data_IF_999689115644
#
_entry.id   IF_999689115644
#
_cell.length_a   1.000
_cell.length_b   1.000
_cell.length_c   1.000
_cell.angle_alpha   90.00
_cell.angle_beta   90.00
_cell.angle_gamma   90.00
#
_symmetry.space_group_name_H-M   'P 1'
#
loop_
_entity.id
_entity.type
_entity.pdbx_description
1 polymer ?
#
# COMPACT_ATOMS: atom_id res chain seq x y z
N UNK A 1 -75.79 11.17 -21.58
CA UNK A 1 -74.99 11.34 -22.65
C UNK A 1 -73.90 11.77 -21.65
N UNK A 2 -72.96 10.32 -21.92
CA UNK A 2 -71.43 10.62 -21.02
C UNK A 2 -70.46 11.50 -21.32
N UNK A 3 -69.60 11.94 -20.20
CA UNK A 3 -68.24 12.17 -20.79
C UNK A 3 -67.74 12.31 -19.30
N UNK A 4 -67.03 11.07 -19.14
CA UNK A 4 -66.29 10.77 -17.88
C UNK A 4 -64.79 11.14 -18.35
N UNK A 5 -64.38 12.61 -17.31
CA UNK A 5 -63.58 12.99 -17.72
C UNK A 5 -61.88 12.35 -16.78
N UNK A 6 -60.88 11.04 -17.13
CA UNK A 6 -59.92 10.69 -16.88
C UNK A 6 -58.70 11.89 -16.96
N UNK A 7 -58.48 12.36 -15.59
CA UNK A 7 -57.16 12.61 -15.78
C UNK A 7 -56.06 11.72 -15.13
N UNK A 8 -55.06 11.67 -16.16
CA UNK A 8 -53.65 10.70 -16.06
C UNK A 8 -52.67 11.41 -15.58
N UNK A 9 -52.28 11.21 -14.55
CA UNK A 9 -51.10 11.50 -13.78
C UNK A 9 -49.96 10.64 -14.45
N UNK A 10 -49.14 10.80 -15.72
CA UNK A 10 -48.46 10.25 -15.87
C UNK A 10 -47.19 10.72 -15.31
N UNK A 11 -46.57 10.15 -13.85
CA UNK A 11 -45.27 10.23 -13.15
C UNK A 11 -44.03 9.90 -13.83
N UNK A 12 -43.62 11.09 -14.42
CA UNK A 12 -42.73 10.54 -15.03
C UNK A 12 -41.38 10.10 -14.25
N UNK A 13 -41.21 8.95 -13.89
CA UNK A 13 -40.10 8.52 -13.38
C UNK A 13 -38.93 8.91 -14.13
N UNK A 14 -38.37 9.91 -14.63
CA UNK A 14 -36.50 10.01 -14.71
C UNK A 14 -36.01 8.80 -14.32
N UNK A 15 -35.55 7.66 -14.27
CA UNK A 15 -34.56 6.70 -14.05
C UNK A 15 -33.38 7.35 -14.63
N UNK A 16 -32.76 8.78 -14.22
CA UNK A 16 -31.20 8.88 -14.40
C UNK A 16 -30.44 7.74 -14.41
N UNK A 17 -30.29 6.71 -15.20
CA UNK A 17 -29.37 5.99 -15.44
C UNK A 17 -28.08 6.95 -15.22
N UNK A 18 -27.80 6.40 -13.69
CA UNK A 18 -26.04 6.65 -13.25
C UNK A 18 -25.28 5.49 -14.63
N UNK A 19 -25.15 5.88 -15.56
CA UNK A 19 -23.98 5.05 -16.46
C UNK A 19 -22.58 5.55 -14.64
N UNK A 20 -22.62 4.98 -14.11
CA UNK A 20 -21.35 4.18 -13.59
C UNK A 20 -20.61 4.02 -14.89
N UNK A 21 -19.40 5.34 -15.24
CA UNK A 21 -18.73 5.35 -16.41
C UNK A 21 -17.64 4.24 -15.24
N UNK A 22 -17.52 2.75 -15.45
CA UNK A 22 -16.59 1.77 -14.98
C UNK A 22 -15.26 2.46 -15.88
N UNK A 23 -14.49 3.10 -15.05
CA UNK A 23 -13.25 3.37 -15.36
C UNK A 23 -12.88 2.44 -15.42
N UNK A 24 -12.54 1.50 -16.72
CA UNK A 24 -11.35 0.17 -16.27
C UNK A 24 -10.44 -0.06 -16.18
N UNK A 25 -9.97 1.25 -15.70
CA UNK A 25 -8.75 1.21 -14.55
C UNK A 25 -8.54 0.13 -13.35
N UNK A 26 -7.60 -0.51 -13.81
CA UNK A 26 -7.20 -1.49 -12.58
C UNK A 26 -7.26 -0.88 -10.93
N UNK A 27 -7.02 0.70 -11.36
CA UNK A 27 -6.92 1.15 -10.13
C UNK A 27 -8.50 1.44 -9.08
N UNK A 28 -9.30 0.90 -9.81
CA UNK A 28 -11.07 0.78 -9.48
C UNK A 28 -11.13 -0.50 -9.23
N UNK A 29 -10.47 -1.05 -9.39
CA UNK A 29 -10.93 -2.82 -9.05
C UNK A 29 -10.43 -3.15 -7.83
N UNK A 30 -10.80 -3.81 -7.41
CA UNK A 30 -10.58 -5.02 -5.82
C UNK A 30 -9.03 -4.80 -5.67
N UNK A 31 -8.54 -5.25 -4.33
CA UNK A 31 -7.06 -5.41 -4.44
C UNK A 31 -6.62 -7.26 -4.86
N UNK A 32 -7.89 -7.92 -4.39
CA UNK A 32 -7.54 -9.10 -5.48
C UNK A 32 -8.21 -9.74 -6.59
N UNK A 33 -8.04 -10.15 -7.69
CA UNK A 33 -8.06 -10.51 -8.73
C UNK A 33 -9.18 -12.00 -8.34
N UNK A 34 -10.73 -11.95 -8.61
CA UNK A 34 -11.26 -12.94 -8.20
C UNK A 34 -11.90 -13.52 -9.82
N UNK A 35 -11.92 -12.83 -10.74
CA UNK A 35 -12.96 -12.64 -11.74
C UNK A 35 -12.85 -14.17 -13.07
N UNK A 36 -11.66 -14.85 -12.72
CA UNK A 36 -11.56 -16.37 -13.00
C UNK A 36 -11.53 -17.13 -12.26
N UNK A 37 -12.14 -16.88 -10.80
CA UNK A 37 -12.04 -17.95 -10.04
C UNK A 37 -13.40 -18.40 -9.86
N UNK A 38 -13.89 -20.17 -10.15
CA UNK A 38 -15.37 -20.36 -10.16
C UNK A 38 -15.67 -20.55 -8.91
N UNK A 39 -14.87 -20.57 -8.16
CA UNK A 39 -15.16 -20.75 -6.65
C UNK A 39 -15.42 -19.45 -5.73
N UNK A 40 -14.95 -17.97 -6.35
CA UNK A 40 -15.19 -16.64 -5.63
C UNK A 40 -16.53 -16.54 -5.95
N UNK A 41 -17.75 -16.40 -4.64
CA UNK A 41 -19.01 -15.99 -4.90
C UNK A 41 -19.14 -14.43 -4.43
N UNK A 42 -17.65 -13.49 -3.97
CA UNK A 42 -17.80 -12.38 -3.50
C UNK A 42 -16.62 -11.81 -4.04
N UNK A 43 -16.68 -10.51 -4.73
CA UNK A 43 -15.70 -9.79 -4.77
C UNK A 43 -15.72 -8.87 -4.14
N UNK A 44 -13.98 -8.04 -4.21
CA UNK A 44 -13.63 -6.87 -3.23
C UNK A 44 -13.84 -5.65 -3.87
N UNK A 45 -13.98 -4.75 -3.15
CA UNK A 45 -14.25 -3.43 -3.23
C UNK A 45 -13.03 -3.03 -3.74
N UNK A 46 -12.58 -1.70 -4.56
CA UNK A 46 -11.83 -1.20 -4.24
C UNK A 46 -11.35 0.04 -3.14
N UNK A 47 -9.91 0.34 -2.39
CA UNK A 47 -10.49 0.53 -1.34
C UNK A 47 -10.68 2.09 -1.43
N UNK A 48 -10.37 3.16 -2.53
CA UNK A 48 -11.61 4.32 -2.65
C UNK A 48 -13.16 3.85 -2.70
N UNK A 49 -13.58 3.09 -2.83
CA UNK A 49 -15.20 2.63 -2.65
C UNK A 49 -16.13 3.02 -1.15
N UNK A 50 -14.34 2.43 -0.17
CA UNK A 50 -15.38 2.80 1.05
C UNK A 50 -14.67 4.57 1.41
N UNK A 51 -15.91 4.85 1.96
CA UNK A 51 -15.73 6.45 2.85
C UNK A 51 -15.78 6.04 4.23
N UNK A 52 -15.34 5.94 5.55
CA UNK A 52 -15.72 5.85 6.27
C UNK A 52 -16.75 6.80 6.96
N UNK A 53 -17.65 7.09 7.33
CA UNK A 53 -18.16 7.86 8.02
C UNK A 53 -17.89 8.51 9.36
N UNK A 54 -17.93 9.60 10.57
CA UNK A 54 -17.93 10.11 11.53
C UNK A 54 -17.82 8.89 12.56
N UNK A 55 -17.11 8.51 13.66
CA UNK A 55 -16.83 7.57 14.53
C UNK A 55 -15.81 6.44 14.58
N UNK A 56 -16.21 5.33 15.18
CA UNK A 56 -14.66 4.46 15.79
C UNK A 56 -14.25 4.42 14.65
N UNK A 57 -14.19 3.56 13.10
CA UNK A 57 -13.46 3.97 12.68
C UNK A 57 -12.57 5.07 11.91
N UNK A 58 -13.62 6.08 11.82
CA UNK A 58 -12.42 7.20 11.22
C UNK A 58 -11.78 7.79 11.92
N UNK A 59 -12.19 7.49 12.91
CA UNK A 59 -11.26 8.19 14.18
C UNK A 59 -9.80 7.58 14.50
N UNK A 60 -9.95 6.30 14.26
CA UNK A 60 -8.82 4.81 13.78
C UNK A 60 -7.83 5.41 13.24
N UNK A 61 -8.68 5.17 11.82
CA UNK A 61 -8.43 5.88 10.43
C UNK A 61 -7.32 7.28 10.03
N UNK A 62 -7.92 8.00 11.08
CA UNK A 62 -7.09 9.62 11.27
C UNK A 62 -6.29 9.33 11.96
N UNK A 63 -6.18 8.88 13.43
CA UNK A 63 -4.77 8.81 14.29
C UNK A 63 -4.09 7.81 13.37
N UNK A 64 -4.35 6.86 12.66
CA UNK A 64 -3.10 6.41 11.63
C UNK A 64 -2.52 7.06 11.17
N UNK A 65 -2.88 7.26 10.14
CA UNK A 65 -2.37 8.58 8.80
C UNK A 65 -1.96 9.59 9.28
N UNK A 66 -2.53 10.28 10.68
CA UNK A 66 -2.03 11.75 11.27
C UNK A 66 -0.67 11.27 12.09
N UNK A 67 -0.37 10.30 13.20
CA UNK A 67 0.19 10.15 14.19
C UNK A 67 1.16 8.55 13.73
N UNK A 68 0.78 7.25 14.22
CA UNK A 68 0.70 6.22 13.74
C UNK A 68 1.63 5.76 12.72
N UNK A 69 1.39 6.19 11.38
CA UNK A 69 2.10 6.25 10.13
C UNK A 69 3.49 7.45 10.50
N UNK A 70 3.24 8.92 10.46
CA UNK A 70 4.45 9.06 10.64
C UNK A 70 5.68 9.04 11.88
N UNK A 71 5.19 8.68 12.89
CA UNK A 71 5.63 8.23 14.05
C UNK A 71 6.26 6.46 13.79
N UNK A 72 6.08 5.80 12.83
CA UNK A 72 6.52 4.59 13.33
C UNK A 72 7.89 4.40 11.74
N UNK A 73 7.47 5.85 11.02
CA UNK A 73 8.85 5.94 10.16
C UNK A 73 10.22 6.52 10.95
N UNK A 74 9.72 7.22 12.14
CA UNK A 74 10.93 7.95 12.82
C UNK A 74 11.52 7.22 13.55
N UNK A 75 10.97 5.84 14.02
CA UNK A 75 11.41 4.87 14.68
C UNK A 75 12.25 4.13 14.02
N UNK A 76 11.85 3.91 12.51
CA UNK A 76 12.35 2.91 11.63
C UNK A 76 13.95 3.95 11.20
N UNK A 77 13.80 5.18 10.95
CA UNK A 77 14.63 6.20 10.92
C UNK A 77 15.56 6.11 12.21
N UNK A 78 15.50 6.25 13.22
CA UNK A 78 16.20 6.41 14.69
C UNK A 78 17.15 4.67 15.30
N UNK A 79 16.52 4.06 15.12
CA UNK A 79 16.28 2.62 14.90
C UNK A 79 18.11 2.27 14.09
N UNK A 80 18.05 2.72 12.82
CA UNK A 80 18.73 2.94 11.51
C UNK A 80 18.24 1.35 10.64
N UNK A 81 17.25 1.30 10.95
CA UNK A 81 16.09 0.32 9.65
C UNK A 81 16.34 0.85 8.31
N UNK A 82 16.22 2.24 8.58
CA UNK A 82 16.11 2.93 6.73
C UNK A 82 17.88 2.78 6.86
N UNK A 83 18.67 3.07 7.11
CA UNK A 83 20.06 2.99 7.15
C UNK A 83 20.67 1.84 6.81
N UNK A 84 20.08 0.36 7.11
CA UNK A 84 20.26 -0.46 6.47
C UNK A 84 20.45 -0.72 4.88
N UNK A 85 19.29 0.18 4.41
CA UNK A 85 19.72 0.27 2.78
C UNK A 85 20.71 1.68 2.29
N UNK A 86 20.76 2.24 3.45
CA UNK A 86 21.79 3.40 3.05
C UNK A 86 22.62 3.19 3.27
N UNK A 87 23.95 2.30 3.94
CA UNK A 87 24.81 1.95 4.13
C UNK A 87 25.08 1.38 2.91
N UNK A 88 24.50 0.20 2.45
CA UNK A 88 25.04 -0.54 1.22
C UNK A 88 24.95 0.56 0.05
N UNK A 89 24.58 1.65 -0.28
CA UNK A 89 24.80 2.65 -1.37
C UNK A 89 25.53 3.72 -1.05
N UNK A 90 26.30 3.60 0.26
CA UNK A 90 27.03 4.55 0.41
C UNK A 90 26.66 5.88 0.99
N UNK A 91 25.32 6.17 1.54
CA UNK A 91 24.70 7.19 1.87
C UNK A 91 24.56 7.43 3.39
N UNK A 92 24.76 6.30 4.10
CA UNK A 92 25.53 6.25 5.45
C UNK A 92 26.13 5.61 5.83
N UNK A 93 26.74 6.79 6.84
CA UNK A 93 28.11 5.79 7.61
C UNK A 93 28.00 4.57 8.49
N UNK A 94 26.56 4.12 8.89
CA UNK A 94 26.54 3.07 9.73
C UNK A 94 27.17 1.95 9.31
N UNK A 95 28.07 1.37 9.85
CA UNK A 95 29.42 0.83 9.91
C UNK A 95 28.63 -0.87 9.58
N UNK A 96 27.45 -1.53 10.77
CA UNK A 96 26.31 -2.82 10.60
C UNK A 96 25.13 -2.53 10.59
N UNK A 97 24.58 -3.61 9.98
CA UNK A 97 23.37 -3.54 10.00
C UNK A 97 22.74 -3.97 11.33
N UNK A 98 21.63 -3.26 11.31
CA UNK A 98 20.63 -3.20 12.77
C UNK A 98 19.24 -4.03 12.68
N UNK A 99 18.97 -4.42 13.88
CA UNK A 99 17.84 -5.42 14.04
C UNK A 99 18.06 -7.23 13.01
N UNK A 100 16.93 -7.85 13.79
CA UNK A 100 17.12 -9.09 12.75
C UNK A 100 17.03 -9.34 11.44
N UNK A 101 17.37 -10.16 10.96
CA UNK A 101 17.46 -10.28 9.35
C UNK A 101 15.85 -10.06 8.62
N UNK A 102 14.91 -10.26 9.09
CA UNK A 102 13.75 -9.65 8.35
C UNK A 102 13.55 -8.31 8.49
N UNK A 103 14.17 -6.83 9.35
CA UNK A 103 13.87 -6.10 9.35
C UNK A 103 13.80 -5.42 7.98
N UNK A 104 13.80 -5.24 6.78
CA UNK A 104 14.01 -4.69 5.95
C UNK A 104 11.97 -4.75 5.60
N UNK A 105 11.57 -5.48 6.23
CA UNK A 105 10.16 -6.02 5.73
C UNK A 105 9.38 -5.06 6.83
N UNK A 106 9.68 -4.30 8.18
CA UNK A 106 9.16 -3.23 8.31
C UNK A 106 9.65 -1.92 7.42
N UNK A 107 10.12 -1.98 7.03
CA UNK A 107 10.23 -0.57 5.70
C UNK A 107 9.36 -0.64 4.45
N UNK A 108 9.28 -2.08 4.37
CA UNK A 108 8.20 -2.75 3.24
C UNK A 108 6.84 -2.00 3.52
N UNK A 109 6.12 -2.91 4.99
CA UNK A 109 5.25 -2.79 5.51
C UNK A 109 4.82 -1.44 6.02
N UNK A 110 5.58 -0.32 5.94
CA UNK A 110 5.43 1.26 6.28
C UNK A 110 5.06 1.21 5.41
N UNK A 111 5.73 1.38 3.82
CA UNK A 111 5.25 1.65 2.63
C UNK A 111 3.97 1.20 2.04
N UNK A 112 3.68 0.27 2.68
CA UNK A 112 2.31 -0.81 2.34
C UNK A 112 1.25 0.01 2.97
N UNK A 113 1.38 0.29 3.99
CA UNK A 113 0.27 1.09 4.86
C UNK A 113 0.19 3.06 4.27
N UNK A 114 1.67 3.46 4.29
CA UNK A 114 1.57 4.68 3.51
C UNK A 114 0.59 4.40 2.27
N UNK A 115 0.87 3.81 1.45
CA UNK A 115 0.09 3.54 0.57
C UNK A 115 -1.42 3.76 0.09
N UNK A 116 -1.64 2.37 1.45
CA UNK A 116 -3.40 2.76 1.59
C UNK A 116 -3.78 4.11 2.37
N UNK A 117 -3.05 4.65 3.10
CA UNK A 117 -3.32 5.56 3.41
C UNK A 117 -3.65 6.78 2.24
N UNK A 118 -3.02 6.84 0.78
CA UNK A 118 -3.07 7.39 0.08
C UNK A 118 -4.24 7.22 -0.63
N UNK A 119 -4.64 6.08 -0.66
CA UNK A 119 -6.11 5.81 -1.54
C UNK A 119 -7.26 5.80 -0.53
N UNK A 120 -7.36 5.94 0.48
CA UNK A 120 -8.40 6.03 1.83
C UNK A 120 -8.58 7.30 2.13
N UNK A 121 -9.84 7.90 1.65
CA UNK A 121 -9.92 9.22 1.85
C UNK A 121 -9.81 10.19 1.53
N UNK A 122 -9.61 11.33 1.24
CA UNK A 122 -9.81 12.89 0.78
C UNK A 122 -8.34 13.61 1.73
N UNK A 123 -7.28 13.68 1.22
CA UNK A 123 -6.28 14.65 2.74
C UNK A 123 -4.81 14.71 1.76
N UNK A 124 -5.68 15.80 1.33
CA UNK A 124 -4.97 16.57 -0.18
C UNK A 124 -3.05 16.98 0.35
N UNK A 125 -3.02 17.86 1.65
CA UNK A 125 -2.48 18.10 2.67
C UNK A 125 -1.04 16.68 3.03
N UNK A 126 -1.70 15.81 3.24
CA UNK A 126 -0.61 14.76 4.03
C UNK A 126 -0.14 13.81 2.57
N UNK A 127 -0.94 14.16 1.47
CA UNK A 127 -0.95 13.53 0.23
C UNK A 127 0.64 13.30 -0.17
N UNK A 128 0.64 14.86 -0.58
CA UNK A 128 2.57 15.59 -1.24
C UNK A 128 3.36 15.00 -0.17
N UNK A 129 3.38 14.96 0.95
CA UNK A 129 4.13 14.94 1.70
C UNK A 129 4.77 13.59 2.15
N UNK A 130 3.36 12.35 2.10
CA UNK A 130 3.40 10.78 1.95
C UNK A 130 4.16 10.67 0.98
N UNK A 131 3.85 10.92 -0.68
CA UNK A 131 3.96 10.63 -1.70
C UNK A 131 5.84 10.93 -2.02
N UNK A 132 5.93 11.96 -1.70
CA UNK A 132 7.61 12.65 -1.63
C UNK A 132 8.38 11.45 -0.60
N UNK A 133 7.83 11.18 0.47
CA UNK A 133 8.57 10.20 1.59
C UNK A 133 8.95 9.47 0.69
N UNK A 134 7.89 8.37 0.73
CA UNK A 134 7.51 7.09 0.01
C UNK A 134 8.65 7.26 -1.38
N UNK A 135 8.60 8.11 -2.07
CA UNK A 135 10.09 8.00 -3.34
C UNK A 135 11.09 8.26 -2.86
N UNK A 136 11.32 9.04 -1.55
CA UNK A 136 12.29 8.79 -0.96
C UNK A 136 13.26 8.08 -0.75
N UNK A 137 12.04 7.01 0.20
CA UNK A 137 13.00 5.92 0.48
C UNK A 137 12.80 4.39 -0.81
N UNK A 138 11.97 4.81 -1.70
CA UNK A 138 12.16 3.91 -3.08
C UNK A 138 13.44 3.84 -3.17
N UNK A 139 13.97 5.67 -3.56
CA UNK A 139 15.15 5.59 -4.15
C UNK A 139 16.38 4.68 -2.70
N UNK A 140 16.20 5.17 -1.84
CA UNK A 140 17.22 4.12 -0.85
C UNK A 140 17.18 2.77 -1.18
N UNK A 141 16.06 2.97 -1.15
CA UNK A 141 16.07 0.38 -1.89
C UNK A 141 15.98 0.09 -2.71
N UNK A 142 16.00 1.18 -4.08
CA UNK A 142 16.59 1.05 -5.07
C UNK A 142 18.11 0.98 -5.40
N UNK A 143 18.98 1.78 -4.00
CA UNK A 143 20.31 1.95 -4.12
C UNK A 143 20.55 1.00 -3.87
N UNK A 144 20.50 0.20 -2.94
CA UNK A 144 20.39 -0.94 -2.03
C UNK A 144 20.48 -2.06 -2.95
N UNK A 145 19.53 -2.31 -3.85
CA UNK A 145 19.37 -3.63 -4.90
C UNK A 145 20.37 -4.04 -5.55
N UNK A 146 21.18 -5.11 -5.71
CA UNK A 146 22.06 -5.27 -6.28
C UNK A 146 21.76 -5.76 -8.05
N UNK A 147 22.76 -5.26 -8.94
CA UNK A 147 21.87 -5.59 -10.28
C UNK A 147 21.57 -6.64 -10.66
N UNK A 148 21.73 -7.86 -10.23
CA UNK A 148 21.10 -9.22 -10.09
C UNK A 148 19.72 -9.13 -9.66
N UNK A 149 19.13 -8.23 -9.20
CA UNK A 149 17.62 -7.74 -8.56
C UNK A 149 17.90 -8.42 -7.07
N UNK A 150 18.85 -9.02 -6.50
CA UNK A 150 18.78 -9.36 -5.30
C UNK A 150 18.71 -7.99 -4.07
N UNK A 151 17.40 -8.43 -2.83
CA UNK A 151 17.47 -7.48 -2.05
C UNK A 151 16.97 -8.19 -0.94
N UNK A 152 18.44 -7.97 -0.06
CA UNK A 152 17.62 -8.66 1.66
C UNK A 152 18.96 -8.18 2.33
N UNK A 153 19.26 -6.92 2.88
CA UNK A 153 20.19 -6.11 3.22
C UNK A 153 20.73 -6.83 4.51
N UNK A 154 20.26 -8.03 4.89
CA UNK A 154 21.12 -8.58 5.66
C UNK A 154 22.40 -9.79 5.24
N UNK A 155 21.86 -9.86 3.86
CA UNK A 155 22.66 -10.99 3.29
C UNK A 155 23.15 -10.31 1.94
N UNK A 156 23.73 -9.41 1.87
CA UNK A 156 24.39 -8.54 1.30
C UNK A 156 26.20 -8.70 1.72
N UNK A 157 26.74 -8.16 0.73
CA UNK A 157 28.58 -8.14 0.98
C UNK A 157 29.17 -9.61 1.51
N UNK A 158 29.61 -9.25 3.13
CA UNK A 158 30.25 -10.35 3.69
C UNK A 158 29.19 -11.81 3.60
N UNK A 159 28.08 -11.78 3.56
CA UNK A 159 26.54 -12.43 3.78
C UNK A 159 26.56 -12.98 2.56
N UNK A 160 27.26 -12.60 1.27
CA UNK A 160 26.31 -13.13 -0.04
C UNK A 160 26.82 -14.55 -0.48
N UNK A 161 27.61 -15.29 0.66
CA UNK A 161 27.76 -17.04 0.43
C UNK A 161 26.27 -17.71 0.94
N UNK A 162 25.89 -16.71 1.89
CA UNK A 162 24.81 -17.59 2.61
C UNK A 162 23.53 -17.06 2.04
N UNK A 163 23.08 -16.64 1.31
CA UNK A 163 22.00 -16.68 0.11
C UNK A 163 20.99 -17.83 -0.02
N UNK A 164 19.55 -18.10 0.38
CA UNK A 164 18.81 -19.00 0.29
C UNK A 164 19.10 -20.08 0.72
N UNK A 165 20.66 -20.19 1.36
CA UNK A 165 20.96 -21.44 2.32
C UNK A 165 20.21 -22.12 3.38
N UNK A 166 19.31 -21.22 3.74
CA UNK A 166 18.82 -21.17 5.34
C UNK A 166 17.22 -21.16 5.05
N UNK A 167 16.68 -20.93 4.21
CA UNK A 167 14.98 -20.98 4.00
C UNK A 167 14.42 -21.07 5.15
N UNK A 168 14.64 -21.73 5.83
CA UNK A 168 13.42 -21.64 7.11
C UNK A 168 13.42 -20.63 8.04
N UNK A 169 14.54 -19.88 7.47
CA UNK A 169 14.94 -18.85 9.00
C UNK A 169 15.94 -17.61 8.73
N UNK A 170 15.77 -17.55 7.08
CA UNK A 170 16.49 -16.41 6.70
C UNK A 170 15.64 -15.10 6.34
N UNK A 171 14.50 -15.63 6.10
CA UNK A 171 13.62 -14.74 6.28
C UNK A 171 13.71 -13.69 4.46
N UNK A 172 14.35 -13.85 3.48
CA UNK A 172 14.82 -13.58 2.21
C UNK A 172 13.49 -13.87 1.20
N UNK A 173 12.82 -14.64 1.14
CA UNK A 173 11.57 -14.84 0.80
C UNK A 173 10.72 -14.03 1.60
N UNK A 174 10.17 -14.17 2.78
CA UNK A 174 9.54 -13.27 3.85
C UNK A 174 9.50 -11.90 3.36
N UNK A 175 10.88 -11.57 3.10
CA UNK A 175 11.02 -9.55 3.38
C UNK A 175 10.66 -9.55 1.51
N UNK A 176 10.72 -10.11 0.81
CA UNK A 176 10.58 -10.48 -0.69
C UNK A 176 9.11 -10.19 -0.49
N UNK A 177 8.08 -11.47 -0.39
CA UNK A 177 6.38 -10.67 -0.14
C UNK A 177 6.08 -9.67 0.27
N UNK A 178 6.70 -8.78 1.84
CA UNK A 178 6.35 -7.74 2.00
C UNK A 178 6.74 -6.71 1.03
N UNK A 179 7.88 -6.69 0.16
CA UNK A 179 8.07 -5.77 -0.48
C UNK A 179 7.22 -5.98 -1.92
N UNK A 180 6.85 -7.04 -2.46
CA UNK A 180 5.83 -6.85 -3.67
C UNK A 180 4.41 -6.54 -3.00
N UNK A 181 4.52 -6.74 -1.66
CA UNK A 181 2.89 -6.40 -0.79
C UNK A 181 2.92 -4.05 -0.89
N UNK A 182 3.94 -4.06 -0.86
CA UNK A 182 3.96 -2.54 -0.65
C UNK A 182 4.16 -1.95 -2.10
N UNK A 183 5.04 -2.58 -2.95
CA UNK A 183 4.90 -2.42 -4.37
C UNK A 183 3.61 -2.24 -4.91
N UNK A 184 2.96 -3.28 -4.93
CA UNK A 184 1.57 -3.54 -5.74
C UNK A 184 0.62 -2.59 -4.88
N UNK A 185 0.28 -1.82 -3.22
CA UNK A 185 -0.31 -1.53 -2.94
C UNK A 185 0.83 -0.09 -3.34
N UNK A 186 1.44 0.36 -3.48
CA UNK A 186 1.88 1.74 -3.98
C UNK A 186 1.49 2.29 -5.70
N UNK A 187 2.01 1.13 -6.41
CA UNK A 187 1.25 1.27 -7.47
C UNK A 187 0.47 1.61 -7.99
N UNK A 188 -1.13 1.26 -6.94
CA UNK A 188 -2.24 1.27 -7.37
C UNK A 188 -3.16 2.38 -7.04
#
# INVERSE_FOLDING_TARGET
MNRTMRIFFVLAFSAAALSAQTDDSWRSQGILYLDHSPSAKLHDLPVSAVKMQAGFWADRMRVNAERSVPTMLQELEDHGIVNNFRRLSGRSTQATHQGPVYTDSDLYKWIEAAAFVLQSGDRPQLRATLLATIDRLIDDILAAQEPSGYLNTYYQGDKAALRFTEMHRSHELYCLGHLLQAAIAYYR
#
